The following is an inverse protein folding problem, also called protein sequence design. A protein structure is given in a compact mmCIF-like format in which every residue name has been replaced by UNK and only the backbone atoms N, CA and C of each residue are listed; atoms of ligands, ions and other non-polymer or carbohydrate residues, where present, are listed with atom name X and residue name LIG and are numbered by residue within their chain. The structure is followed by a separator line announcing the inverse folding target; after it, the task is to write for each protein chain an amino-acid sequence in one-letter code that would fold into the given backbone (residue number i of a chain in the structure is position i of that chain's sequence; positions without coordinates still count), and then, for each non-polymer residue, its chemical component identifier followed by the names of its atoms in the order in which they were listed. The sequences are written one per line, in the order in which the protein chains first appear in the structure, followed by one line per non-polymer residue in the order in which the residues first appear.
data_IF_100210504025
#
_entry.id   IF_100210504025
#
_cell.length_a   1.000
_cell.length_b   1.000
_cell.length_c   1.000
_cell.angle_alpha   90.00
_cell.angle_beta   90.00
_cell.angle_gamma   90.00
#
_symmetry.space_group_name_H-M   'P 1'
#
loop_
_entity.id
_entity.type
_entity.pdbx_description
1 polymer ?
#
# COMPACT_ATOMS: atom_id res chain seq x y z
N UNK A 1 -25.45 10.49 -3.15
CA UNK A 1 -24.99 11.16 -2.31
C UNK A 1 -25.96 10.77 -0.92
N UNK A 2 -24.73 9.96 -0.25
CA UNK A 2 -25.51 9.13 1.29
C UNK A 2 -24.70 9.95 2.19
N UNK A 3 -25.59 10.94 3.24
CA UNK A 3 -24.90 11.19 4.52
C UNK A 3 -24.24 10.00 5.43
N UNK A 4 -22.61 9.92 5.44
CA UNK A 4 -21.75 8.65 6.02
C UNK A 4 -20.70 9.40 6.26
N UNK A 5 -20.53 10.79 7.50
CA UNK A 5 -19.92 10.76 8.36
C UNK A 5 -19.71 11.89 9.05
N UNK A 6 -19.63 11.75 9.74
CA UNK A 6 -19.26 13.79 10.65
C UNK A 6 -18.65 14.25 10.36
N UNK A 7 -17.64 13.92 10.13
CA UNK A 7 -16.23 14.44 9.73
C UNK A 7 -15.81 13.41 8.57
N UNK A 8 -14.96 14.43 7.69
CA UNK A 8 -14.07 14.17 6.62
C UNK A 8 -13.20 13.33 6.36
N UNK A 9 -13.13 12.14 5.70
CA UNK A 9 -12.73 11.21 5.43
C UNK A 9 -10.90 11.42 6.14
N UNK A 10 -10.84 12.68 5.63
CA UNK A 10 -9.35 13.12 5.70
C UNK A 10 -8.63 13.45 7.06
N UNK A 11 -9.67 14.01 8.17
CA UNK A 11 -9.15 14.03 9.40
C UNK A 11 -9.02 13.50 10.18
N UNK A 12 -9.49 11.61 10.04
CA UNK A 12 -9.30 10.81 10.83
C UNK A 12 -8.02 10.26 11.01
N UNK A 13 -7.06 10.11 9.48
CA UNK A 13 -5.87 9.96 9.54
C UNK A 13 -4.95 9.99 10.43
N UNK A 14 -5.01 12.28 10.20
CA UNK A 14 -4.08 12.74 11.08
C UNK A 14 -4.45 12.40 13.05
N UNK A 15 -5.78 12.23 13.28
CA UNK A 15 -5.80 12.15 14.51
C UNK A 15 -5.40 10.83 15.26
N UNK A 16 -5.50 9.83 14.03
CA UNK A 16 -4.48 8.17 14.67
C UNK A 16 -3.10 8.65 14.49
N UNK A 17 -2.71 9.25 13.67
CA UNK A 17 -1.01 9.80 13.94
C UNK A 17 -0.48 10.55 14.69
N UNK A 18 -1.56 11.54 15.04
CA UNK A 18 -1.15 12.36 16.16
C UNK A 18 -0.93 11.56 17.84
N UNK A 19 -2.05 10.62 18.05
CA UNK A 19 -2.08 9.82 19.32
C UNK A 19 -0.89 8.79 19.32
N UNK A 20 -0.92 8.11 18.17
CA UNK A 20 0.12 7.14 17.81
C UNK A 20 1.83 7.70 18.42
N UNK A 21 1.62 9.07 17.62
CA UNK A 21 2.93 9.96 17.61
C UNK A 21 3.33 10.15 19.48
N UNK A 22 1.98 10.14 20.17
CA UNK A 22 1.76 10.68 21.46
C UNK A 22 2.37 9.64 22.60
N UNK A 23 1.77 8.18 22.18
CA UNK A 23 2.72 7.27 22.69
C UNK A 23 3.50 6.61 22.47
N UNK A 24 4.37 6.89 21.26
CA UNK A 24 5.63 6.72 21.29
C UNK A 24 6.67 7.60 21.76
N UNK A 25 5.97 8.85 21.70
CA UNK A 25 6.52 9.62 22.89
C UNK A 25 6.99 9.64 24.51
N UNK A 26 5.89 9.07 25.04
CA UNK A 26 5.41 8.83 25.95
C UNK A 26 6.49 7.94 26.73
N UNK A 27 7.09 6.72 25.76
CA UNK A 27 7.41 5.40 25.80
C UNK A 27 9.10 5.65 25.69
N UNK A 28 9.58 6.70 25.13
CA UNK A 28 10.64 7.57 24.77
C UNK A 28 11.23 7.15 23.50
N UNK A 29 10.19 6.56 22.72
CA UNK A 29 10.78 6.31 21.26
C UNK A 29 10.99 7.29 20.58
N UNK A 30 12.07 7.53 19.26
CA UNK A 30 12.25 8.45 18.72
C UNK A 30 13.16 8.39 17.23
N UNK A 31 12.74 9.11 16.46
CA UNK A 31 13.64 8.56 15.19
C UNK A 31 13.37 7.70 14.40
N UNK A 32 14.32 6.68 13.87
CA UNK A 32 14.12 5.42 13.71
C UNK A 32 13.37 4.76 13.99
N UNK A 33 13.87 4.08 15.60
CA UNK A 33 13.24 3.42 16.85
C UNK A 33 11.48 4.19 16.26
N UNK A 34 10.95 5.63 16.71
CA UNK A 34 9.20 5.67 16.02
C UNK A 34 8.92 5.14 14.93
N UNK A 35 9.60 5.62 13.96
CA UNK A 35 9.01 4.94 12.43
C UNK A 35 8.53 3.55 12.46
N UNK A 36 9.53 2.55 13.21
CA UNK A 36 9.60 1.38 12.67
C UNK A 36 8.44 0.82 13.91
N UNK A 37 7.94 1.30 15.24
CA UNK A 37 7.05 1.48 15.98
C UNK A 37 6.00 1.34 15.60
N UNK A 38 5.99 2.77 14.65
CA UNK A 38 4.57 3.13 14.45
C UNK A 38 4.22 2.10 13.35
N UNK A 39 5.32 1.43 12.82
CA UNK A 39 4.76 0.86 11.68
C UNK A 39 3.94 -0.65 11.94
N UNK A 40 4.64 -1.35 12.81
CA UNK A 40 3.86 -2.18 13.27
C UNK A 40 2.66 -1.90 14.31
N UNK A 41 2.36 -1.01 14.75
CA UNK A 41 1.51 -0.58 15.63
C UNK A 41 0.11 -0.30 14.42
N UNK A 42 0.26 0.50 13.41
CA UNK A 42 -0.31 1.12 12.30
C UNK A 42 -0.94 -0.68 11.73
N UNK A 43 -0.03 -1.32 11.39
CA UNK A 43 -0.02 -2.83 11.07
C UNK A 43 -0.91 -3.73 11.87
N UNK A 44 -0.98 -3.74 13.24
CA UNK A 44 -2.02 -4.32 14.23
C UNK A 44 -2.93 -3.98 14.03
N UNK A 45 -2.85 -2.39 14.08
CA UNK A 45 -4.54 -1.75 14.32
C UNK A 45 -5.19 -1.55 12.94
N UNK A 46 -4.76 -1.85 11.49
CA UNK A 46 -5.14 -2.29 10.33
C UNK A 46 -6.15 -3.77 10.79
N UNK A 47 -5.03 -4.66 11.29
CA UNK A 47 -5.04 -6.21 10.84
C UNK A 47 -6.47 -6.16 12.61
N UNK A 48 -6.50 -5.35 13.42
CA UNK A 48 -7.58 -5.78 14.44
C UNK A 48 -8.97 -4.87 13.99
N UNK A 49 -8.98 -3.72 13.28
CA UNK A 49 -10.06 -3.46 12.74
C UNK A 49 -10.85 -3.91 11.05
N UNK A 50 -9.65 -5.08 11.02
CA UNK A 50 -10.09 -5.47 9.97
C UNK A 50 -10.86 -7.01 9.99
N UNK A 51 -11.55 -6.78 11.37
CA UNK A 51 -12.41 -7.60 12.02
C UNK A 51 -13.86 -7.00 12.61
N UNK A 52 -14.92 -6.92 11.12
CA UNK A 52 -16.33 -6.75 11.54
C UNK A 52 -17.26 -7.64 11.25
N UNK A 53 -18.06 -8.09 12.61
CA UNK A 53 -19.18 -8.67 12.36
C UNK A 53 -20.15 -8.59 11.87
N UNK A 54 -20.37 -7.39 10.76
CA UNK A 54 -21.32 -7.08 9.77
C UNK A 54 -20.96 -7.36 8.51
N UNK A 55 -19.63 -7.57 8.32
CA UNK A 55 -19.50 -8.65 6.97
C UNK A 55 -19.98 -10.08 7.30
N UNK A 56 -20.00 -10.68 8.50
CA UNK A 56 -21.11 -11.83 9.17
C UNK A 56 -22.40 -11.65 8.33
N UNK A 57 -22.73 -10.43 9.40
CA UNK A 57 -24.31 -10.14 8.84
C UNK A 57 -24.76 -9.33 7.73
N UNK A 58 -23.95 -9.18 6.59
CA UNK A 58 -24.21 -8.75 5.19
C UNK A 58 -23.93 -10.07 4.05
N UNK A 59 -23.14 -11.22 4.67
CA UNK A 59 -23.15 -12.09 4.20
C UNK A 59 -24.29 -12.92 4.28
N UNK A 60 -25.32 -12.95 5.46
CA UNK A 60 -26.08 -13.34 6.05
C UNK A 60 -27.20 -12.89 5.18
N UNK A 61 -27.64 -11.74 5.12
CA UNK A 61 -28.60 -10.94 4.12
C UNK A 61 -28.45 -11.43 3.11
N UNK A 62 -27.25 -11.50 2.33
CA UNK A 62 -27.15 -11.73 0.79
C UNK A 62 -27.57 -13.13 0.17
N UNK A 63 -27.01 -14.27 1.43
CA UNK A 63 -27.82 -15.73 1.41
C UNK A 63 -29.05 -16.06 1.75
N UNK A 64 -29.49 -15.25 2.58
CA UNK A 64 -31.31 -15.16 2.68
C UNK A 64 -31.83 -14.62 1.43
N UNK A 65 -31.39 -13.48 0.76
CA UNK A 65 -31.88 -13.25 -0.65
C UNK A 65 -32.04 -14.14 -1.95
N UNK A 66 -30.98 -15.42 -1.76
CA UNK A 66 -30.46 -16.51 -2.90
C UNK A 66 -31.39 -17.37 -2.28
N UNK A 67 -32.55 -17.44 -3.37
CA UNK A 67 -33.24 -19.14 -2.96
C UNK A 67 -32.57 -20.90 -2.57
N UNK A 68 -31.25 -20.62 -2.39
CA UNK A 68 -30.74 -21.28 -2.28
C UNK A 68 -30.60 -21.90 -0.87
N UNK A 69 -31.29 -22.86 -0.48
CA UNK A 69 -31.59 -23.58 0.57
C UNK A 69 -30.33 -24.33 1.14
N UNK A 70 -28.78 -23.66 1.54
CA UNK A 70 -27.81 -23.90 2.06
C UNK A 70 -28.05 -23.41 3.48
N UNK A 71 -28.61 -23.91 4.90
CA UNK A 71 -28.69 -23.54 6.22
C UNK A 71 -26.76 -23.92 6.57
N UNK A 72 -26.71 -22.80 6.56
CA UNK A 72 -25.20 -22.41 6.98
C UNK A 72 -25.71 -22.28 8.97
N UNK A 73 -24.98 -22.87 9.45
CA UNK A 73 -24.86 -21.84 11.33
C UNK A 73 -23.96 -20.97 10.95
N UNK A 74 -24.10 -19.44 9.62
CA UNK A 74 -22.74 -19.81 9.48
C UNK A 74 -22.02 -17.94 10.15
N UNK A 75 -23.15 -17.65 11.04
CA UNK A 75 -23.05 -16.02 12.05
C UNK A 75 -21.41 -17.00 12.54
N UNK A 76 -21.57 -17.61 13.75
CA UNK A 76 -20.43 -18.27 14.41
C UNK A 76 -19.30 -18.93 13.91
N UNK A 77 -19.24 -19.74 12.45
CA UNK A 77 -18.57 -20.42 11.68
C UNK A 77 -17.41 -19.08 11.64
N UNK A 78 -17.80 -17.71 10.82
CA UNK A 78 -17.93 -16.83 9.77
C UNK A 78 -16.37 -16.44 10.85
N UNK A 79 -17.49 -16.03 12.02
CA UNK A 79 -16.81 -14.71 13.55
C UNK A 79 -15.53 -15.65 13.97
N UNK A 80 -15.36 -16.78 13.75
CA UNK A 80 -14.46 -17.91 14.55
C UNK A 80 -13.29 -17.71 13.61
N UNK A 81 -13.89 -17.97 12.16
CA UNK A 81 -12.89 -18.03 11.46
C UNK A 81 -12.02 -16.58 10.79
N UNK A 82 -12.23 -15.58 11.04
CA UNK A 82 -12.02 -13.83 11.34
C UNK A 82 -11.01 -13.61 12.48
N UNK A 83 -11.41 -14.59 13.80
CA UNK A 83 -10.74 -14.00 14.65
C UNK A 83 -9.10 -14.72 14.83
N UNK A 84 -9.87 -16.15 13.94
CA UNK A 84 -9.04 -16.83 13.89
C UNK A 84 -7.88 -16.60 12.86
N UNK A 85 -8.18 -15.99 11.49
CA UNK A 85 -6.97 -15.43 10.50
C UNK A 85 -6.58 -13.94 10.93
N UNK A 86 -7.20 -13.43 12.18
CA UNK A 86 -6.47 -12.25 12.72
C UNK A 86 -5.63 -12.40 13.24
N UNK A 87 -5.77 -13.38 14.30
CA UNK A 87 -4.89 -13.76 15.63
C UNK A 87 -3.57 -14.33 14.96
N UNK A 88 -3.64 -15.16 14.32
CA UNK A 88 -2.78 -15.59 12.97
C UNK A 88 -1.70 -14.45 12.14
N UNK A 89 -2.70 -13.74 11.56
CA UNK A 89 -1.82 -12.40 10.97
C UNK A 89 -0.78 -11.43 12.21
N UNK A 90 -1.86 -11.47 13.48
CA UNK A 90 -0.67 -10.73 14.52
C UNK A 90 0.11 -11.26 14.52
N UNK A 91 0.19 -12.70 15.05
CA UNK A 91 1.27 -13.58 15.79
C UNK A 91 2.60 -13.22 14.39
N UNK A 92 2.29 -13.44 12.81
CA UNK A 92 3.33 -13.13 12.04
C UNK A 92 4.00 -11.57 12.16
N UNK A 93 2.89 -10.81 12.40
CA UNK A 93 3.12 -9.11 12.53
C UNK A 93 4.03 -9.21 13.95
N UNK A 94 4.08 -9.61 14.23
CA UNK A 94 4.98 -9.88 16.01
C UNK A 94 6.01 -10.24 16.10
N UNK A 95 6.27 -11.93 15.54
CA UNK A 95 7.31 -11.75 15.04
C UNK A 95 8.47 -11.11 14.45
N UNK A 96 7.81 -10.43 13.53
CA UNK A 96 8.82 -9.26 12.41
C UNK A 96 8.57 -8.14 13.15
N UNK A 97 8.03 -7.77 13.83
CA UNK A 97 8.13 -6.46 14.84
C UNK A 97 9.45 -6.72 15.99
N UNK A 98 9.55 -8.05 16.55
CA UNK A 98 10.77 -8.30 17.25
C UNK A 98 11.97 -8.50 16.87
N UNK A 99 11.91 -8.88 15.51
CA UNK A 99 13.34 -8.56 14.94
C UNK A 99 13.51 -7.68 14.89
N UNK A 100 12.81 -6.66 14.71
CA UNK A 100 13.01 -4.99 14.85
C UNK A 100 12.90 -4.41 15.64
N UNK A 101 13.11 -5.32 17.04
CA UNK A 101 13.24 -4.70 18.18
C UNK A 101 11.72 -3.86 18.56
N UNK A 102 10.65 -4.10 18.14
CA UNK A 102 9.30 -3.87 18.92
C UNK A 102 8.70 -4.90 19.48
N UNK A 103 8.66 -4.78 20.85
CA UNK A 103 7.91 -6.07 21.59
C UNK A 103 6.62 -5.63 21.30
N UNK A 104 5.72 -6.89 21.36
CA UNK A 104 4.55 -7.90 20.79
C UNK A 104 3.56 -6.95 22.06
N UNK A 105 3.49 -7.17 23.19
CA UNK A 105 3.02 -6.67 24.56
C UNK A 105 2.82 -5.07 24.13
N UNK A 106 3.78 -4.15 23.77
CA UNK A 106 3.70 -2.85 23.37
C UNK A 106 2.52 -2.51 22.52
N UNK A 107 2.56 -3.39 21.30
CA UNK A 107 1.58 -3.50 20.45
C UNK A 107 0.28 -3.43 20.69
N UNK A 108 0.11 -4.86 21.44
CA UNK A 108 -0.94 -5.15 21.97
C UNK A 108 -1.79 -3.85 23.09
N UNK A 109 -0.83 -3.50 24.08
CA UNK A 109 -1.58 -2.45 24.83
C UNK A 109 -1.63 -1.89 24.05
N UNK A 110 -0.99 -0.79 23.14
CA UNK A 110 -1.24 0.39 22.15
C UNK A 110 -2.49 0.18 21.46
N UNK A 111 -2.63 -0.74 20.62
CA UNK A 111 -4.04 -1.12 20.20
C UNK A 111 -5.29 -1.06 21.27
N UNK A 112 -5.08 -1.74 22.13
CA UNK A 112 -6.14 -2.22 22.91
C UNK A 112 -6.68 -0.27 23.79
N UNK A 113 -5.39 0.61 23.98
CA UNK A 113 -5.91 1.90 24.13
C UNK A 113 -5.89 2.67 22.85
N UNK A 114 -5.44 2.50 21.76
CA UNK A 114 -6.45 3.55 20.87
C UNK A 114 -7.98 2.88 20.43
N UNK A 115 -8.30 1.21 20.41
CA UNK A 115 -9.50 1.11 20.45
C UNK A 115 -10.45 1.35 21.28
N UNK A 116 -10.09 1.58 22.57
CA UNK A 116 -10.65 2.08 23.30
C UNK A 116 -10.88 3.64 23.88
N UNK A 117 -9.70 4.69 22.87
CA UNK A 117 -10.13 6.02 22.74
C UNK A 117 -11.46 6.80 22.72
N UNK A 118 -12.13 7.34 23.42
CA UNK A 118 -13.41 7.66 23.07
C UNK A 118 -13.27 9.15 21.77
N UNK A 119 -12.03 9.58 22.26
CA UNK A 119 -11.89 10.83 20.88
C UNK A 119 -11.82 10.44 19.80
N UNK A 120 -11.19 9.22 19.53
CA UNK A 120 -10.50 8.67 18.67
C UNK A 120 -11.99 7.68 17.79
N UNK A 121 -12.64 7.22 18.49
CA UNK A 121 -13.96 6.38 18.29
C UNK A 121 -13.72 5.60 17.31
N UNK A 122 -12.86 4.78 16.91
CA UNK A 122 -12.52 4.03 15.92
C UNK A 122 -13.83 2.84 15.83
N UNK A 123 -14.69 2.82 16.57
CA UNK A 123 -16.03 1.92 16.18
C UNK A 123 -16.74 2.43 15.24
N UNK A 124 -16.84 3.71 15.03
CA UNK A 124 -17.77 4.50 13.92
C UNK A 124 -16.74 4.74 12.88
N UNK A 125 -15.04 4.83 12.81
CA UNK A 125 -14.60 5.22 11.39
C UNK A 125 -15.36 4.97 10.33
N UNK A 126 -15.27 5.33 9.29
CA UNK A 126 -15.72 4.93 7.78
C UNK A 126 -15.04 3.56 7.22
N UNK A 127 -15.49 2.88 6.88
CA UNK A 127 -14.96 1.07 6.48
C UNK A 127 -13.17 1.71 5.38
N UNK A 128 -13.34 2.77 4.85
CA UNK A 128 -12.28 2.84 4.24
C UNK A 128 -10.69 3.55 5.21
N UNK A 129 -11.14 4.16 5.90
CA UNK A 129 -10.06 4.31 7.24
C UNK A 129 -9.52 2.72 7.83
N UNK A 130 -10.44 2.21 7.77
CA UNK A 130 -9.81 0.34 8.45
C UNK A 130 -9.25 0.00 7.56
N UNK A 131 -9.76 0.33 6.20
CA UNK A 131 -8.76 -0.76 5.06
C UNK A 131 -7.79 0.29 4.91
N UNK A 132 -6.67 -0.44 4.55
CA UNK A 132 -5.72 0.70 4.15
C UNK A 132 -4.81 1.05 4.85
N UNK A 133 -5.35 1.37 6.43
CA UNK A 133 -4.75 2.42 7.68
C UNK A 133 -3.22 2.51 7.21
N UNK A 134 -2.49 1.64 6.75
CA UNK A 134 -0.96 1.79 7.30
C UNK A 134 0.18 2.41 5.95
N UNK A 135 -0.87 2.31 4.55
CA UNK A 135 -0.67 2.98 3.07
C UNK A 135 -1.26 4.25 3.09
N UNK A 136 -2.63 4.62 3.74
CA UNK A 136 -3.01 6.25 3.86
C UNK A 136 -2.24 6.61 4.92
N UNK A 137 -1.66 6.44 5.97
CA UNK A 137 -1.30 7.05 6.88
C UNK A 137 0.53 7.53 6.52
N UNK A 138 1.26 6.28 5.78
CA UNK A 138 2.58 6.80 5.08
C UNK A 138 1.89 7.62 4.34
N UNK A 139 1.15 7.92 3.03
CA UNK A 139 1.21 8.84 2.32
C UNK A 139 0.84 10.15 2.81
N UNK A 140 0.03 9.86 3.92
CA UNK A 140 -0.14 11.71 4.70
C UNK A 140 1.21 12.39 5.37
N UNK A 141 1.59 11.17 5.86
CA UNK A 141 3.50 12.00 6.48
C UNK A 141 3.74 12.26 5.72
N UNK A 142 4.15 11.30 4.37
CA UNK A 142 5.20 11.55 3.47
C UNK A 142 4.78 11.82 1.79
N UNK A 143 4.31 12.85 2.03
CA UNK A 143 3.05 13.34 0.92
C UNK A 143 4.10 13.50 -0.51
N UNK A 144 4.79 13.38 -0.40
CA UNK A 144 6.26 13.02 -1.62
C UNK A 144 6.68 11.53 -1.89
N UNK A 145 6.50 11.06 -0.86
CA UNK A 145 6.64 9.16 -0.99
C UNK A 145 7.36 8.83 -2.23
N UNK A 146 6.07 8.80 -3.31
CA UNK A 146 6.44 8.02 -4.39
C UNK A 146 7.91 8.52 -5.02
N UNK A 147 8.20 9.81 -5.38
CA UNK A 147 8.94 10.84 -6.02
C UNK A 147 10.48 10.61 -4.76
N UNK A 148 10.17 10.95 -3.92
CA UNK A 148 11.27 10.78 -2.57
C UNK A 148 12.18 9.11 -2.70
N UNK A 149 11.15 8.09 -2.15
CA UNK A 149 11.52 6.64 -2.86
C UNK A 149 12.15 6.53 -3.78
N UNK A 150 11.72 6.76 -5.24
CA UNK A 150 12.61 6.83 -6.60
C UNK A 150 13.87 7.58 -6.44
N UNK A 151 13.98 8.97 -5.85
CA UNK A 151 15.31 9.72 -5.87
C UNK A 151 16.29 8.88 -4.95
N UNK A 152 15.48 8.09 -3.93
CA UNK A 152 16.68 7.61 -3.01
C UNK A 152 17.44 6.56 -3.43
N UNK A 153 16.78 5.64 -4.30
CA UNK A 153 16.81 4.31 -4.72
C UNK A 153 18.23 4.65 -6.13
N UNK A 154 17.82 5.44 -6.75
CA UNK A 154 18.96 5.97 -7.40
C UNK A 154 19.89 6.75 -7.08
N UNK A 155 20.08 7.59 -5.79
CA UNK A 155 21.00 8.30 -4.96
C UNK A 155 21.94 7.17 -4.43
N UNK A 156 21.23 5.92 -3.91
CA UNK A 156 22.39 4.62 -3.82
C UNK A 156 22.31 4.23 -4.42
N UNK A 157 22.45 4.02 -6.01
CA UNK A 157 23.08 3.58 -6.93
C UNK A 157 21.77 1.84 -6.72
N UNK A 158 20.90 1.91 -6.10
CA UNK A 158 20.42 0.61 -6.22
C UNK A 158 19.58 0.74 -7.53
N UNK A 159 18.92 1.50 -8.64
CA UNK A 159 18.62 1.56 -9.76
C UNK A 159 19.31 2.79 -10.43
N UNK A 160 19.84 2.28 -11.76
CA UNK A 160 20.20 3.57 -12.47
C UNK A 160 19.17 4.82 -13.75
N UNK A 161 19.84 5.89 -12.98
CA UNK A 161 18.57 6.80 -14.23
C UNK A 161 19.52 8.02 -14.89
N UNK A 162 19.98 7.72 -15.66
CA UNK A 162 20.52 8.90 -16.44
C UNK A 162 20.34 10.73 -16.52
N UNK A 163 19.16 10.45 -15.98
CA UNK A 163 18.54 11.93 -15.55
C UNK A 163 18.52 12.50 -13.92
N UNK A 164 19.22 11.85 -13.33
CA UNK A 164 19.27 12.19 -12.05
C UNK A 164 20.64 12.40 -11.70
N UNK A 165 21.35 13.56 -10.81
CA UNK A 165 22.63 14.38 -10.63
C UNK A 165 22.57 14.42 -9.25
N UNK A 166 23.89 14.15 -8.95
CA UNK A 166 23.30 14.05 -7.12
C UNK A 166 23.76 15.51 -6.78
N UNK A 167 24.76 16.23 -7.82
CA UNK A 167 25.01 17.69 -7.76
C UNK A 167 23.88 18.89 -7.59
N UNK A 168 22.82 18.38 -8.02
CA UNK A 168 21.62 19.54 -8.26
C UNK A 168 21.00 19.13 -6.67
N UNK A 169 20.59 17.86 -6.62
CA UNK A 169 19.74 17.34 -5.87
C UNK A 169 19.60 17.77 -4.31
N UNK A 170 18.63 18.91 -4.39
CA UNK A 170 18.93 19.24 -2.47
C UNK A 170 18.39 18.92 -2.05
N UNK A 171 17.44 17.85 -1.95
CA UNK A 171 17.49 16.64 -0.53
C UNK A 171 18.52 15.86 -0.39
N UNK A 172 19.51 15.61 -1.00
CA UNK A 172 20.73 15.16 -1.04
C UNK A 172 20.86 15.28 0.67
N UNK A 173 21.14 14.07 1.67
CA UNK A 173 21.28 13.87 2.64
C UNK A 173 21.67 12.83 2.82
N UNK A 174 23.14 12.33 3.72
CA UNK A 174 23.56 11.46 4.88
C UNK A 174 23.11 11.28 6.17
N UNK A 175 21.81 9.75 6.32
CA UNK A 175 21.08 9.89 7.18
C UNK A 175 21.98 9.07 8.37
N UNK A 176 22.06 9.10 9.34
CA UNK A 176 22.54 8.50 10.30
C UNK A 176 22.00 6.12 10.75
N UNK A 177 21.26 6.68 9.76
CA UNK A 177 20.66 5.26 9.95
C UNK A 177 20.63 4.86 8.58
N UNK A 178 21.63 5.51 7.32
CA UNK A 178 21.95 5.11 6.49
C UNK A 178 20.82 5.21 5.44
N UNK A 179 19.24 5.45 5.51
CA UNK A 179 18.28 5.63 4.72
C UNK A 179 17.46 6.43 5.39
N UNK A 180 16.56 7.81 4.59
CA UNK A 180 15.60 8.34 4.83
C UNK A 180 14.43 7.56 5.78
N UNK A 181 13.75 8.20 6.70
CA UNK A 181 12.33 7.64 7.79
C UNK A 181 11.51 7.07 6.41
N UNK A 182 11.04 8.19 5.75
CA UNK A 182 10.27 8.20 4.30
C UNK A 182 10.50 6.64 3.68
N UNK A 183 12.10 6.25 3.10
CA UNK A 183 12.33 5.20 2.11
C UNK A 183 12.56 3.75 3.69
N UNK A 184 12.84 3.74 4.76
CA UNK A 184 12.59 2.81 5.87
C UNK A 184 11.17 2.65 5.86
N UNK A 185 9.92 3.00 5.69
CA UNK A 185 8.56 3.19 5.90
C UNK A 185 8.24 2.45 4.64
N UNK A 186 8.97 3.12 3.42
CA UNK A 186 8.39 2.17 2.20
C UNK A 186 8.47 0.62 2.28
N UNK A 187 9.85 0.19 2.69
CA UNK A 187 10.41 -0.72 2.85
C UNK A 187 9.74 -1.95 3.84
N UNK A 188 9.22 -1.49 5.17
CA UNK A 188 8.42 -1.81 6.02
C UNK A 188 6.74 -2.01 5.29
N UNK A 189 6.51 -1.03 4.34
CA UNK A 189 4.75 -0.78 3.80
C UNK A 189 5.13 -2.39 2.94
N UNK A 190 6.29 -2.80 1.99
CA UNK A 190 6.45 -3.48 1.45
C UNK A 190 6.45 -5.22 2.11
N UNK A 191 7.14 -5.37 3.39
CA UNK A 191 7.05 -6.07 4.00
C UNK A 191 5.95 -6.41 4.43
N UNK A 192 4.99 -5.28 5.11
CA UNK A 192 3.61 -5.38 5.42
C UNK A 192 2.64 -6.09 4.35
N UNK A 193 2.78 -5.94 3.20
CA UNK A 193 1.94 -5.85 2.17
C UNK A 193 2.71 -8.04 1.31
N UNK A 194 3.82 -8.02 1.32
CA UNK A 194 4.54 -9.63 1.59
C UNK A 194 3.40 -10.36 2.36
N UNK A 195 3.30 -9.93 3.96
CA UNK A 195 2.76 -10.77 4.75
C UNK A 195 1.73 -11.09 4.28
N UNK A 196 0.86 -9.75 4.14
CA UNK A 196 -0.64 -9.47 3.52
C UNK A 196 -0.77 -10.90 2.33
N UNK A 197 -0.07 -10.83 1.77
CA UNK A 197 -0.34 -11.67 0.75
C UNK A 197 -0.12 -13.41 0.87
N UNK A 198 1.26 -13.46 1.72
CA UNK A 198 1.37 -14.87 2.58
C UNK A 198 0.40 -15.45 3.05
N UNK A 199 -0.57 -14.45 4.25
CA UNK A 199 -1.69 -14.98 4.71
C UNK A 199 -2.75 -15.49 4.68
N UNK A 200 -3.11 -14.51 3.03
CA UNK A 200 -3.98 -14.73 2.53
C UNK A 200 -3.92 -16.05 1.59
N UNK A 201 -2.89 -16.72 1.73
CA UNK A 201 -2.38 -17.93 0.62
C UNK A 201 -2.63 -19.24 1.73
N UNK A 202 -1.63 -18.68 2.86
CA UNK A 202 -1.77 -19.44 4.71
C UNK A 202 -3.16 -20.05 4.53
N UNK A 203 -4.13 -19.23 4.69
CA UNK A 203 -5.26 -19.25 5.08
C UNK A 203 -6.60 -19.76 4.17
N UNK A 204 -6.57 -19.79 2.78
CA UNK A 204 -6.26 -20.49 1.99
C UNK A 204 -6.44 -22.04 1.95
N UNK A 205 -5.22 -22.01 2.47
CA UNK A 205 -4.60 -23.73 2.26
C UNK A 205 -5.63 -24.68 3.65
N UNK A 206 -5.61 -23.37 4.74
CA UNK A 206 -6.00 -24.17 6.23
C UNK A 206 -7.45 -24.16 6.04
N UNK A 207 -8.18 -24.01 5.05
CA UNK A 207 -9.84 -23.62 5.32
C UNK A 207 -9.72 -24.43 4.71
N UNK A 208 -9.92 -24.82 3.71
CA UNK A 208 -9.88 -25.39 2.48
C UNK A 208 -9.36 -26.57 1.32
N UNK A 209 -7.73 -26.55 2.06
CA UNK A 209 -6.47 -27.02 1.38
C UNK A 209 -6.80 -26.73 -0.33
N UNK A 210 -7.07 -25.75 -0.46
CA UNK A 210 -6.95 -25.42 -2.06
C UNK A 210 -6.32 -24.09 -1.89
N UNK A 211 -5.76 -23.68 -3.27
CA UNK A 211 -4.65 -22.28 -3.79
C UNK A 211 -6.27 -22.11 -5.08
N UNK A 212 -6.76 -20.64 -5.08
CA UNK A 212 -6.87 -20.23 -6.35
C UNK A 212 -5.72 -19.61 -6.99
N UNK A 213 -4.89 -20.68 -8.05
CA UNK A 213 -4.20 -19.76 -9.20
C UNK A 213 -4.95 -18.81 -9.90
N UNK A 214 -4.36 -16.86 -10.49
CA UNK A 214 -4.76 -16.37 -11.03
C UNK A 214 -4.77 -16.87 -12.38
N UNK A 215 -5.99 -16.74 -13.33
CA UNK A 215 -6.19 -17.01 -14.48
C UNK A 215 -4.53 -16.45 -15.51
N UNK A 216 -4.38 -17.35 -16.30
CA UNK A 216 -3.35 -16.65 -17.27
C UNK A 216 -4.06 -16.27 -17.93
N UNK A 217 -3.20 -14.51 -18.00
CA UNK A 217 -3.61 -13.35 -19.31
C UNK A 217 -3.01 -13.93 -20.78
N UNK A 218 -3.63 -13.52 -21.75
CA UNK A 218 -3.25 -14.32 -22.94
C UNK A 218 -2.11 -13.12 -23.44
N UNK A 219 -1.92 -12.01 -22.93
CA UNK A 219 -0.97 -11.08 -23.36
C UNK A 219 0.30 -11.15 -22.59
N UNK A 220 0.65 -12.39 -21.20
CA UNK A 220 1.47 -12.49 -20.53
C UNK A 220 2.75 -13.01 -21.45
N UNK A 221 3.67 -12.74 -20.91
CA UNK A 221 4.89 -13.23 -21.49
C UNK A 221 5.51 -14.82 -21.18
N UNK A 222 6.77 -15.91 -21.77
CA UNK A 222 6.51 -16.64 -20.92
C UNK A 222 7.36 -16.39 -19.45
N UNK A 223 8.53 -15.45 -19.72
CA UNK A 223 8.86 -15.13 -17.86
C UNK A 223 8.06 -14.54 -17.42
N UNK A 224 7.12 -13.89 -17.76
CA UNK A 224 5.86 -13.62 -16.38
C UNK A 224 5.15 -14.79 -16.10
N UNK A 225 4.64 -15.68 -16.92
CA UNK A 225 4.05 -16.87 -16.84
C UNK A 225 4.93 -17.76 -15.82
N UNK A 226 6.06 -17.65 -16.19
CA UNK A 226 7.05 -19.07 -14.84
C UNK A 226 7.26 -18.31 -13.60
N UNK A 227 7.66 -16.57 -13.94
CA UNK A 227 7.61 -15.97 -12.50
C UNK A 227 5.89 -15.90 -11.60
N UNK A 228 4.97 -16.14 -11.82
CA UNK A 228 3.81 -16.76 -11.02
C UNK A 228 3.56 -17.95 -10.52
N UNK A 229 4.12 -18.47 -11.65
CA UNK A 229 3.94 -20.13 -11.30
C UNK A 229 5.18 -20.39 -10.36
N UNK A 230 6.25 -20.13 -10.03
CA UNK A 230 7.16 -20.15 -9.69
C UNK A 230 7.07 -19.52 -8.37
N UNK A 231 6.42 -18.29 -7.84
CA UNK A 231 5.87 -17.64 -6.91
C UNK A 231 4.92 -18.98 -6.14
N UNK A 232 3.36 -19.26 -6.98
CA UNK A 232 2.62 -20.33 -6.33
C UNK A 232 3.26 -21.59 -5.65
N UNK A 233 4.33 -21.92 -6.71
CA UNK A 233 4.95 -23.94 -6.36
C UNK A 233 6.09 -22.88 -4.77
N UNK A 234 6.29 -21.90 -4.83
CA UNK A 234 7.26 -21.88 -3.14
C UNK A 234 5.90 -21.64 -2.15
N UNK A 235 4.99 -21.09 -2.60
CA UNK A 235 4.58 -20.61 -1.23
C UNK A 235 3.55 -22.25 -0.89
N UNK A 236 3.22 -23.48 -1.75
CA UNK A 236 3.01 -24.53 -1.50
C UNK A 236 4.07 -25.33 -0.72
N UNK A 237 5.30 -24.94 -1.49
CA UNK A 237 6.62 -25.56 -0.43
C UNK A 237 6.42 -25.52 0.89
N UNK A 238 6.59 -24.38 0.87
CA UNK A 238 6.34 -23.32 2.53
C UNK A 238 5.26 -24.23 3.47
N UNK A 239 4.00 -24.24 2.38
CA UNK A 239 3.41 -24.87 3.51
C UNK A 239 3.56 -26.40 3.86
N UNK A 240 4.06 -27.33 2.98
CA UNK A 240 4.04 -29.15 3.15
C UNK A 240 5.43 -28.91 3.77
N UNK A 241 6.32 -28.54 3.69
CA UNK A 241 8.07 -28.40 4.28
C UNK A 241 7.72 -27.86 6.20
N UNK A 242 6.46 -27.42 6.52
CA UNK A 242 6.36 -27.34 7.80
C UNK A 242 7.23 -26.26 8.88
N UNK A 243 7.15 -26.06 9.98
CA UNK A 243 7.52 -25.24 10.99
C UNK A 243 8.85 -24.82 10.05
N UNK A 244 9.53 -23.97 9.70
CA UNK A 244 11.17 -23.81 10.03
C UNK A 244 11.64 -23.16 8.07
N UNK A 245 10.59 -22.92 7.35
CA UNK A 245 11.09 -22.16 5.98
C UNK A 245 10.07 -20.82 6.73
N UNK A 246 11.29 -19.50 6.81
CA UNK A 246 10.15 -17.91 6.95
C UNK A 246 9.25 -18.01 5.57
N UNK A 247 7.61 -17.99 5.26
CA UNK A 247 7.09 -17.99 4.75
C UNK A 247 6.84 -16.50 3.88
N UNK A 248 7.30 -15.71 4.93
CA UNK A 248 7.67 -14.18 4.65
C UNK A 248 9.18 -13.51 4.76
N UNK A 249 9.72 -12.67 4.02
CA UNK A 249 10.67 -12.08 4.28
C UNK A 249 10.44 -10.46 4.91
N UNK A 250 11.39 -10.65 6.12
CA UNK A 250 11.42 -9.64 6.95
C UNK A 250 12.28 -8.10 6.52
N UNK A 251 12.20 -7.12 6.44
CA UNK A 251 13.07 -6.30 6.60
C UNK A 251 13.61 -5.79 7.56
N UNK A 252 15.03 -6.17 7.75
CA UNK A 252 15.82 -5.99 9.07
C UNK A 252 16.20 -4.72 9.45
N UNK A 253 15.88 -4.14 9.97
CA UNK A 253 15.98 -2.42 9.96
C UNK A 253 16.16 -1.76 11.84
N UNK A 254 16.43 -3.03 12.62
CA UNK A 254 16.89 -2.54 13.93
C UNK A 254 17.95 -1.72 14.14
N UNK A 255 19.19 -2.30 13.20
CA UNK A 255 20.43 -1.99 13.30
C UNK A 255 20.61 -0.86 11.95
N UNK A 256 21.87 -0.75 11.98
CA UNK A 256 22.36 0.36 10.35
C UNK A 256 21.79 -0.82 9.71
N UNK A 257 21.04 0.01 8.37
CA UNK A 257 20.71 -0.37 7.18
C UNK A 257 21.86 -0.12 5.78
N UNK A 258 22.75 -1.27 5.51
CA UNK A 258 23.20 -1.26 4.95
C UNK A 258 23.01 -1.35 3.11
N UNK A 259 23.12 -0.31 2.03
CA UNK A 259 22.86 -0.95 0.44
C UNK A 259 22.90 -2.50 0.39
N UNK A 260 23.29 -3.33 0.87
CA UNK A 260 23.41 -4.36 0.36
C UNK A 260 22.38 -5.33 1.09
N UNK A 261 21.95 -4.73 2.10
CA UNK A 261 20.59 -5.34 2.62
C UNK A 261 19.42 -4.92 2.23
N UNK A 262 19.85 -3.93 1.56
CA UNK A 262 18.28 -3.14 0.72
C UNK A 262 18.29 -3.87 -0.42
N UNK A 263 19.35 -3.70 -1.37
CA UNK A 263 19.62 -4.58 -2.44
C UNK A 263 18.97 -6.40 -2.56
N UNK A 264 19.51 -6.62 -1.18
CA UNK A 264 19.57 -8.85 -1.32
C UNK A 264 17.50 -8.26 -0.90
N UNK A 265 16.71 -7.44 0.03
CA UNK A 265 15.59 -7.20 0.26
C UNK A 265 14.94 -6.78 -0.97
N UNK A 266 14.74 -5.54 -1.59
CA UNK A 266 14.13 -5.41 -2.80
C UNK A 266 14.47 -6.31 -4.10
N UNK A 267 15.34 -7.26 -4.22
CA UNK A 267 15.66 -7.95 -5.04
C UNK A 267 15.07 -9.25 -5.29
N UNK A 268 14.78 -9.55 -3.86
CA UNK A 268 13.84 -10.86 -3.88
C UNK A 268 12.42 -10.17 -3.30
N UNK A 269 11.77 -9.01 -3.60
CA UNK A 269 10.34 -8.89 -3.70
C UNK A 269 9.35 -9.32 -4.42
N UNK A 270 10.26 -9.42 -5.96
CA UNK A 270 9.28 -10.18 -6.94
C UNK A 270 9.23 -11.91 -6.55
N UNK A 271 10.20 -12.59 -5.75
CA UNK A 271 10.01 -13.73 -5.12
C UNK A 271 8.65 -13.78 -4.06
N UNK A 272 8.28 -12.87 -3.42
CA UNK A 272 7.16 -12.57 -2.29
C UNK A 272 6.30 -12.08 -2.20
N UNK A 273 6.19 -10.88 -3.55
CA UNK A 273 4.69 -10.72 -3.97
C UNK A 273 4.86 -10.41 -5.14
N UNK A 274 3.64 -10.56 -5.68
CA UNK A 274 3.05 -10.24 -7.45
C UNK A 274 1.79 -9.27 -7.49
N UNK A 275 2.01 -8.17 -8.19
CA UNK A 275 0.92 -7.27 -8.45
C UNK A 275 1.18 -6.99 -9.49
N UNK A 276 -0.34 -6.55 -10.23
CA UNK A 276 -0.35 -6.41 -10.86
C UNK A 276 -0.07 -4.88 -11.80
N UNK A 277 0.21 -4.25 -12.58
CA UNK A 277 0.67 -2.84 -12.76
C UNK A 277 -0.45 -2.28 -13.87
N UNK A 278 -0.62 -1.25 -13.20
CA UNK A 278 -2.02 0.07 -13.94
C UNK A 278 -1.20 0.36 -15.04
N UNK A 279 0.39 1.09 -14.76
CA UNK A 279 1.28 1.66 -15.47
C UNK A 279 1.84 0.84 -16.03
N UNK A 280 2.21 0.35 -17.55
CA UNK A 280 3.40 0.02 -17.89
C UNK A 280 4.32 0.77 -17.98
N UNK A 281 5.65 -0.09 -18.43
CA UNK A 281 6.64 0.36 -18.74
C UNK A 281 8.14 -0.24 -18.24
N UNK A 282 9.05 0.88 -18.75
CA UNK A 282 10.63 0.29 -18.04
C UNK A 282 10.88 1.51 -17.01
N UNK A 283 12.00 0.69 -16.27
CA UNK A 283 12.32 2.02 -14.80
C UNK A 283 12.63 3.55 -15.57
N UNK A 284 13.15 3.78 -16.99
CA UNK A 284 13.43 4.40 -17.47
C UNK A 284 11.93 4.75 -17.43
N UNK A 285 10.61 5.03 -17.99
CA UNK A 285 9.83 5.51 -17.97
C UNK A 285 9.13 6.20 -16.52
N UNK A 286 9.65 5.77 -15.38
CA UNK A 286 8.51 5.94 -13.86
C UNK A 286 8.93 7.20 -13.68
N UNK A 287 9.83 8.13 -13.71
CA UNK A 287 9.52 9.65 -13.51
C UNK A 287 8.87 10.33 -14.37
N UNK A 288 8.28 9.87 -15.67
CA UNK A 288 7.54 10.56 -16.35
C UNK A 288 5.91 10.03 -15.91
N UNK A 289 5.92 9.52 -15.72
CA UNK A 289 4.61 8.58 -14.99
C UNK A 289 4.15 9.20 -13.87
N UNK A 290 5.17 9.20 -12.74
CA UNK A 290 5.11 10.08 -11.58
C UNK A 290 4.62 11.45 -11.54
N UNK A 291 5.80 12.02 -12.90
CA UNK A 291 5.29 13.86 -13.28
C UNK A 291 3.77 13.87 -13.94
N UNK A 292 3.77 12.62 -14.78
CA UNK A 292 2.06 13.09 -15.63
C UNK A 292 1.15 12.88 -14.43
N UNK A 293 1.39 12.08 -13.26
CA UNK A 293 0.37 11.80 -12.08
C UNK A 293 0.47 13.37 -11.21
N UNK A 294 1.34 13.59 -11.03
CA UNK A 294 1.86 15.06 -10.19
C UNK A 294 1.10 16.15 -11.02
N UNK A 295 1.38 16.37 -12.05
CA UNK A 295 0.30 17.60 -12.73
C UNK A 295 -1.04 17.07 -12.91
N UNK A 296 -1.53 15.80 -13.02
CA UNK A 296 -3.23 15.54 -12.79
C UNK A 296 -3.65 15.93 -11.25
N UNK A 297 -3.11 15.67 -10.59
CA UNK A 297 -3.19 16.27 -9.18
C UNK A 297 -3.38 17.87 -9.31
N UNK A 298 -2.41 18.35 -9.25
CA UNK A 298 -2.33 20.18 -9.45
C UNK A 298 -3.47 20.40 -9.91
N UNK A 299 -3.88 19.87 -11.00
CA UNK A 299 -5.11 20.18 -11.98
C UNK A 299 -6.30 20.20 -11.61
N UNK A 300 -6.36 19.15 -10.68
CA UNK A 300 -8.22 18.72 -10.11
C UNK A 300 -7.89 19.64 -9.14
N UNK A 301 -6.82 20.35 -8.57
CA UNK A 301 -6.90 21.34 -7.53
C UNK A 301 -6.84 23.06 -7.71
N UNK A 302 -6.25 23.13 -9.43
CA UNK A 302 -5.82 24.23 -9.54
C UNK A 302 -6.58 23.87 -11.29
N UNK A 303 -8.04 23.97 -11.64
CA UNK A 303 -8.39 23.97 -13.21
C UNK A 303 -8.58 24.80 -13.84
N UNK A 304 -8.01 25.91 -13.38
CA UNK A 304 -7.77 27.18 -13.79
C UNK A 304 -6.61 27.69 -14.63
N UNK A 305 -5.97 26.99 -13.96
CA UNK A 305 -4.22 26.70 -14.43
C UNK A 305 -3.71 26.23 -15.58
N UNK A 306 -2.99 27.11 -16.69
CA UNK A 306 -2.47 26.36 -17.69
C UNK A 306 -2.10 25.29 -17.84
N UNK A 307 -1.62 24.48 -18.14
CA UNK A 307 -0.90 22.72 -17.62
C UNK A 307 0.35 22.91 -18.62
N UNK A 308 0.17 23.21 -19.62
CA UNK A 308 1.38 23.91 -20.56
C UNK A 308 1.01 24.74 -21.48
N UNK A 309 1.93 26.01 -21.88
CA UNK A 309 2.20 26.32 -22.82
C UNK A 309 3.39 26.48 -23.51
N UNK A 310 3.23 26.50 -25.14
CA UNK A 310 4.38 26.69 -25.71
C UNK A 310 5.36 27.75 -25.67
N UNK A 311 4.72 28.86 -25.51
CA UNK A 311 5.15 30.46 -26.02
C UNK A 311 6.05 30.75 -24.63
N UNK A 312 5.11 30.55 -23.47
CA UNK A 312 5.56 31.25 -21.91
C UNK A 312 5.27 30.29 -21.09
N UNK A 313 5.77 29.10 -20.89
CA UNK A 313 5.77 28.10 -19.82
C UNK A 313 5.87 28.75 -18.24
N UNK A 314 6.46 29.73 -17.70
CA UNK A 314 6.51 30.33 -16.53
C UNK A 314 5.16 29.75 -15.38
N UNK A 315 4.45 30.14 -16.15
CA UNK A 315 2.99 29.70 -14.88
C UNK A 315 2.23 28.94 -14.64
N UNK A 316 3.07 27.41 -15.29
CA UNK A 316 2.08 26.37 -15.98
C UNK A 316 2.38 25.19 -15.01
N UNK A 317 1.64 24.24 -14.62
CA UNK A 317 1.34 23.17 -13.64
C UNK A 317 2.93 22.29 -14.09
N UNK A 318 2.89 22.19 -14.90
CA UNK A 318 4.04 21.57 -15.73
C UNK A 318 5.32 21.94 -15.73
N UNK A 319 5.69 23.54 -15.69
CA UNK A 319 6.57 23.92 -15.34
C UNK A 319 7.00 24.39 -13.44
N UNK A 320 5.57 23.99 -13.07
CA UNK A 320 5.85 23.42 -11.06
C UNK A 320 6.18 22.61 -10.61
N UNK A 321 5.74 21.64 -11.45
CA UNK A 321 5.85 20.04 -11.45
C UNK A 321 7.58 19.75 -11.75
N UNK A 322 8.15 20.48 -12.95
CA UNK A 322 9.51 20.74 -13.18
C UNK A 322 10.46 20.99 -12.74
N UNK A 323 10.31 21.88 -11.61
CA UNK A 323 11.13 22.50 -10.61
C UNK A 323 11.11 21.58 -9.78
N UNK A 324 9.80 21.12 -8.89
CA UNK A 324 9.69 20.79 -7.76
C UNK A 324 11.07 18.87 -8.19
N UNK A 325 11.02 18.99 -9.65
CA UNK A 325 11.20 17.77 -9.82
C UNK A 325 12.90 17.38 -9.71
N UNK A 326 13.17 19.27 -10.25
CA UNK A 326 14.74 19.50 -10.57
C UNK A 326 15.58 19.48 -9.16
N UNK A 327 14.57 19.70 -8.27
CA UNK A 327 14.48 19.86 -6.65
C UNK A 327 15.20 18.20 -6.15
N UNK A 328 14.73 17.20 -6.72
CA UNK A 328 14.90 15.90 -6.31
C UNK A 328 15.93 15.74 -6.98
N UNK A 329 17.24 16.12 -7.63
CA UNK A 329 17.98 16.19 -8.55
C UNK A 329 17.69 15.24 -9.89
N UNK A 330 16.61 15.45 -10.58
CA UNK A 330 16.13 15.13 -11.86
C UNK A 330 15.61 15.99 -13.05
N UNK A 331 16.18 15.68 -13.93
CA UNK A 331 16.66 16.80 -15.34
C UNK A 331 15.53 16.63 -15.74
N UNK A 332 14.17 16.45 -15.97
CA UNK A 332 13.01 16.41 -17.29
C UNK A 332 12.97 18.08 -17.11
N UNK A 333 12.45 17.91 -18.62
CA UNK A 333 11.64 18.74 -19.50
C UNK A 333 9.94 18.87 -18.92
N UNK A 334 9.52 20.08 -19.07
CA UNK A 334 7.66 21.04 -18.64
C UNK A 334 7.03 19.87 -20.16
N UNK A 335 7.84 20.08 -21.31
CA UNK A 335 7.36 19.57 -22.26
C UNK A 335 7.38 18.18 -22.09
N UNK A 336 8.35 17.39 -21.75
CA UNK A 336 8.00 15.78 -21.61
C UNK A 336 7.35 15.20 -20.91
N UNK A 337 6.74 16.32 -19.53
CA UNK A 337 6.22 15.87 -19.01
C UNK A 337 4.44 16.02 -18.97
N UNK A 338 4.29 17.31 -19.89
CA UNK A 338 3.28 17.47 -20.47
C UNK A 338 3.03 16.10 -21.65
N UNK A 339 3.72 15.83 -22.50
CA UNK A 339 3.16 14.72 -23.34
C UNK A 339 3.27 13.55 -22.33
N UNK A 340 3.46 12.95 -21.50
CA UNK A 340 3.57 12.00 -20.72
C UNK A 340 2.55 12.29 -20.08
N UNK A 341 1.41 13.26 -19.34
CA UNK A 341 0.31 13.44 -19.04
C UNK A 341 -0.83 13.44 -20.13
N UNK A 342 -0.57 13.63 -21.20
CA UNK A 342 -1.91 14.19 -22.15
C UNK A 342 -1.75 12.08 -22.65
N UNK A 343 -0.76 11.17 -23.08
CA UNK A 343 -1.11 9.98 -22.90
C UNK A 343 -1.60 9.39 -21.56
N UNK A 344 -1.15 9.53 -21.02
CA UNK A 344 -1.65 8.99 -19.28
C UNK A 344 -3.07 9.17 -19.23
N UNK A 345 -3.32 10.44 -19.75
CA UNK A 345 -4.68 10.97 -19.33
C UNK A 345 -5.80 10.23 -19.83
N UNK A 346 -5.32 10.02 -21.27
CA UNK A 346 -5.98 9.00 -22.45
C UNK A 346 -6.35 7.84 -22.48
N UNK A 347 -5.08 7.26 -21.74
CA UNK A 347 -5.18 5.66 -21.71
C UNK A 347 -5.74 4.84 -20.42
N UNK A 348 -5.03 5.68 -19.30
CA UNK A 348 -5.21 4.83 -17.90
C UNK A 348 -5.91 6.08 -16.86
N UNK A 349 -6.18 7.11 -16.79
CA UNK A 349 -6.91 7.72 -16.02
C UNK A 349 -7.95 7.75 -15.28
N UNK A 350 -8.86 7.25 -16.64
CA UNK A 350 -10.26 6.50 -15.97
C UNK A 350 -10.05 5.55 -14.78
N UNK A 351 -9.39 4.32 -15.37
CA UNK A 351 -8.88 3.26 -14.14
C UNK A 351 -8.72 3.90 -13.03
N UNK A 352 -7.57 4.57 -12.70
CA UNK A 352 -7.67 5.52 -11.67
C UNK A 352 -8.52 6.49 -11.16
N UNK A 353 -9.13 6.88 -11.91
CA UNK A 353 -10.51 7.42 -11.52
C UNK A 353 -11.62 6.32 -10.36
N UNK A 354 -11.49 5.21 -11.48
CA UNK A 354 -12.80 4.18 -10.87
C UNK A 354 -12.23 3.40 -9.92
N UNK A 355 -11.02 2.97 -9.73
CA UNK A 355 -10.50 2.79 -8.27
C UNK A 355 -10.50 3.45 -7.12
N UNK A 356 -10.04 4.72 -7.84
CA UNK A 356 -10.87 5.50 -6.18
C UNK A 356 -11.98 5.27 -5.98
N UNK A 357 -12.93 5.51 -6.84
CA UNK A 357 -14.77 5.46 -6.88
C UNK A 357 -14.67 3.98 -6.10
N UNK A 358 -13.98 3.35 -6.53
CA UNK A 358 -14.50 2.12 -5.89
C UNK A 358 -14.55 1.94 -4.59
N UNK A 359 -13.01 2.64 -4.02
CA UNK A 359 -12.80 2.39 -2.70
C UNK A 359 -13.34 3.38 -1.63
N UNK A 360 -13.67 4.56 -2.43
CA UNK A 360 -14.05 5.77 -1.42
C UNK A 360 -16.31 4.86 -1.12
N UNK A 361 -16.52 3.67 -2.01
CA UNK A 361 -18.05 3.72 -2.14
C UNK A 361 -17.81 2.55 -1.00
N UNK A 362 -16.82 2.13 -0.50
CA UNK A 362 -17.03 0.45 -0.61
C UNK A 362 -18.49 0.39 1.34
N UNK A 363 -19.24 -0.20 0.82
CA UNK A 363 -20.17 -0.44 1.82
C UNK A 363 -20.23 -1.88 3.00
N UNK A 364 -18.64 -2.25 2.96
CA UNK A 364 -18.22 -3.41 4.00
C UNK A 364 -16.97 -3.53 4.00
N UNK A 365 -16.25 -4.28 4.68
CA UNK A 365 -15.06 -4.05 5.06
C UNK A 365 -14.54 -5.04 4.87
N UNK A 366 -13.63 -5.63 3.76
CA UNK A 366 -13.14 -6.71 3.20
C UNK A 366 -11.76 -6.66 4.75
N UNK A 367 -11.81 -7.88 4.99
CA UNK A 367 -11.00 -8.67 5.83
C UNK A 367 -9.95 -8.06 4.92
N UNK A 368 -8.16 -7.66 5.94
CA UNK A 368 -7.01 -7.03 5.36
C UNK A 368 -6.35 -8.45 4.63
N UNK A 369 -6.33 -9.52 4.86
CA UNK A 369 -5.61 -10.49 4.10
C UNK A 369 -6.37 -10.85 2.86
N UNK A 370 -7.78 -10.13 3.04
CA UNK A 370 -8.13 -10.70 1.70
C UNK A 370 -8.25 -9.58 0.38
N UNK A 371 -6.57 -8.86 0.34
CA UNK A 371 -6.10 -8.48 -0.95
C UNK A 371 -6.28 -9.07 -1.87
N UNK A 372 -7.25 -9.87 -2.27
CA UNK A 372 -7.80 -9.98 -3.55
C UNK A 372 -8.17 -8.99 -4.39
N UNK A 373 -6.74 -8.63 -5.07
CA UNK A 373 -6.85 -6.95 -5.97
C UNK A 373 -8.11 -7.42 -7.36
N UNK A 374 -9.43 -7.28 -6.29
CA UNK A 374 -10.24 -7.28 -6.85
C UNK A 374 -10.67 -6.07 -7.79
N UNK A 375 -10.96 -4.69 -6.89
CA UNK A 375 -11.52 -3.59 -7.16
C UNK A 375 -10.11 -2.78 -7.95
N UNK A 376 -8.46 -3.68 -7.98
CA UNK A 376 -7.47 -3.18 -8.65
C UNK A 376 -8.37 -3.56 -10.48
N UNK A 377 -8.56 -5.06 -10.21
CA UNK A 377 -8.75 -5.96 -11.40
C UNK A 377 -9.84 -5.35 -11.97
N UNK A 378 -10.73 -4.71 -11.43
CA UNK A 378 -11.84 -4.20 -12.07
C UNK A 378 -11.84 -3.33 -12.73
N UNK A 379 -11.04 -2.16 -12.04
CA UNK A 379 -10.14 -1.00 -12.66
C UNK A 379 -9.43 -1.03 -13.35
N UNK A 380 -8.68 -2.24 -13.75
CA UNK A 380 -7.55 -2.68 -15.04
C UNK A 380 -8.70 -2.80 -16.08
N UNK A 381 -10.01 -3.54 -15.97
CA UNK A 381 -10.76 -3.99 -16.47
C UNK A 381 -11.94 -3.34 -17.27
N UNK A 382 -11.24 -1.58 -16.18
CA UNK A 382 -12.43 -0.56 -17.07
C UNK A 382 -12.27 -0.13 -18.31
N UNK A 383 -12.69 -0.43 -19.22
CA UNK A 383 -12.75 -0.17 -20.80
C UNK A 383 -13.63 1.42 -20.69
N UNK A 384 -13.23 2.57 -21.02
CA UNK A 384 -13.93 3.89 -21.23
C UNK A 384 -14.99 3.69 -22.86
N UNK A 385 -15.35 2.54 -23.43
CA UNK A 385 -15.86 2.05 -24.54
C UNK A 385 -17.21 2.44 -24.06
N UNK A 386 -18.08 1.79 -22.81
CA UNK A 386 -18.95 1.54 -22.57
C UNK A 386 -20.19 2.59 -21.59
N UNK A 387 -19.46 3.61 -21.56
CA UNK A 387 -20.06 4.94 -20.74
C UNK A 387 -20.11 5.93 -21.61
N UNK A 388 -20.52 5.93 -22.74
CA UNK A 388 -21.30 6.77 -23.84
C UNK A 388 -22.29 6.28 -24.83
N UNK A 389 -23.56 5.79 -24.32
CA UNK A 389 -24.88 5.61 -25.07
C UNK A 389 -25.71 6.25 -24.39
#
# INVERSE_FOLDING_TARGET
MSEVCKDPIAEWYPRIIFKINNMLREVGMTGKQAAIAKHYLLGALEIYLSVDGKLSTAMAEYSEQSDTNTLFEEGTIYDKSTQTASNFSLTMLYAAAENNGVQGEFIDRAVEELVNDQDLELSATPYLIRYHLVECCYALEYTEAPLGFYRELVSLGIISCGKYSLNIDTYAKKYESGVSLLFLRACLLFEFKILQRAVAVILSLKNNNTIVLPSPDSRMSPLEQKNISDYYKRLVDDWFMGEGRQSFVSFQCKGDISIKDVEVFLGNINKYYLHKRMFSGTQGSWLGTLGAFDIACEHDEEPAMAIYYEGDNSHSISERIRLKYLAYGFSVSARSLYLRYKSVKKERYSQVKYYCFLLLNQKFITPWHHDKNNYYDMALSFDRAVVNE
#
